data_IF_614089629643
#
_entry.id   IF_614089629643
#
_cell.length_a   1.000
_cell.length_b   1.000
_cell.length_c   1.000
_cell.angle_alpha   90.00
_cell.angle_beta   90.00
_cell.angle_gamma   90.00
#
_symmetry.space_group_name_H-M   'P 1'
#
loop_
_entity.id
_entity.type
_entity.pdbx_description
1 polymer ?
#
# COMPACT_ATOMS: atom_id res chain seq x y z
N UNK A 1 3.05 0.15 -3.08
CA UNK A 1 3.02 0.70 -3.64
C UNK A 1 2.31 0.75 -5.24
N UNK A 2 3.11 0.03 -6.11
CA UNK A 2 3.32 -0.56 -7.67
C UNK A 2 1.51 -1.01 -7.55
N UNK A 3 1.10 -1.24 -7.03
CA UNK A 3 -0.58 -1.64 -7.23
C UNK A 3 -1.07 -0.36 -7.34
N UNK A 4 -1.65 0.57 -5.94
CA UNK A 4 -2.25 1.64 -6.33
C UNK A 4 -1.94 2.38 -7.20
N UNK A 5 -0.69 2.66 -7.79
CA UNK A 5 -0.54 3.57 -8.81
C UNK A 5 -0.54 2.89 -10.15
N UNK A 6 -0.65 1.60 -10.29
CA UNK A 6 -1.01 0.90 -11.57
C UNK A 6 -2.61 1.03 -11.66
N UNK A 7 -3.40 0.65 -10.91
CA UNK A 7 -4.53 1.00 -10.68
C UNK A 7 -5.01 2.17 -11.38
N UNK A 8 -4.71 3.58 -10.43
CA UNK A 8 -5.23 4.85 -10.75
C UNK A 8 -4.57 4.97 -12.17
N UNK A 9 -3.26 4.76 -12.58
CA UNK A 9 -2.77 4.87 -13.94
C UNK A 9 -3.63 4.29 -15.15
N UNK A 10 -3.96 2.93 -14.72
CA UNK A 10 -4.82 2.63 -15.62
C UNK A 10 -6.11 2.95 -16.09
N UNK A 11 -7.19 3.53 -15.07
CA UNK A 11 -7.82 4.48 -15.09
C UNK A 11 -7.84 5.68 -15.72
N UNK A 12 -6.71 6.40 -15.32
CA UNK A 12 -6.36 7.84 -16.02
C UNK A 12 -6.08 7.26 -17.20
N UNK A 13 -5.46 6.69 -17.95
CA UNK A 13 -5.09 6.45 -19.01
C UNK A 13 -6.76 5.79 -20.14
N UNK A 14 -7.38 5.30 -19.62
CA UNK A 14 -8.69 4.63 -20.09
C UNK A 14 -9.84 5.96 -20.11
N UNK A 15 -9.25 6.95 -19.14
CA UNK A 15 -10.15 8.50 -19.09
C UNK A 15 -9.55 9.58 -20.17
N UNK A 16 -8.34 9.09 -20.87
CA UNK A 16 -7.58 10.12 -21.30
C UNK A 16 -6.72 11.10 -21.30
N UNK A 17 -6.54 11.15 -19.92
CA UNK A 17 -6.15 12.09 -18.54
C UNK A 17 -5.00 11.57 -18.70
N UNK A 18 -3.86 10.62 -19.39
CA UNK A 18 -2.38 10.54 -19.21
C UNK A 18 -1.81 11.48 -19.86
N UNK A 19 -1.05 11.96 -18.76
CA UNK A 19 -0.02 13.06 -18.45
C UNK A 19 1.29 13.02 -20.04
N UNK A 20 1.33 14.14 -20.34
CA UNK A 20 2.02 13.61 -21.99
C UNK A 20 0.59 13.63 -23.31
N UNK A 21 0.52 14.44 -23.48
CA UNK A 21 -0.21 14.58 -24.76
C UNK A 21 1.03 14.31 -25.82
N UNK A 22 1.54 13.50 -26.48
CA UNK A 22 2.98 13.85 -27.49
C UNK A 22 2.53 14.87 -28.58
N UNK A 23 3.38 16.07 -28.70
CA UNK A 23 2.83 17.08 -29.65
C UNK A 23 2.82 16.08 -30.95
N UNK A 24 1.61 15.48 -31.62
CA UNK A 24 1.27 15.36 -32.82
C UNK A 24 0.70 13.73 -32.41
N UNK A 25 0.30 13.39 -31.16
CA UNK A 25 -0.41 11.84 -30.94
C UNK A 25 -2.00 12.46 -31.60
N UNK A 26 -2.79 11.56 -32.32
CA UNK A 26 -4.30 11.59 -32.31
C UNK A 26 -4.71 11.55 -30.48
N UNK A 27 -5.18 12.80 -30.45
CA UNK A 27 -6.03 12.52 -28.76
C UNK A 27 -6.98 11.55 -29.11
N UNK A 28 -6.79 10.90 -28.09
CA UNK A 28 -7.23 9.74 -27.57
C UNK A 28 -8.89 10.52 -27.46
N UNK A 29 -10.20 10.22 -27.71
CA UNK A 29 -11.42 10.51 -27.66
C UNK A 29 -11.79 10.83 -26.02
N UNK A 30 -11.68 11.68 -25.27
CA UNK A 30 -12.00 12.35 -24.26
C UNK A 30 -13.09 11.51 -23.53
N UNK A 31 -13.06 10.26 -23.20
CA UNK A 31 -14.43 9.57 -22.25
C UNK A 31 -14.96 9.96 -21.40
N UNK A 32 -16.35 10.79 -21.55
CA UNK A 32 -16.31 11.18 -20.67
C UNK A 32 -17.07 10.56 -19.30
N UNK A 33 -16.21 10.81 -18.37
CA UNK A 33 -16.45 10.27 -17.01
C UNK A 33 -17.93 9.07 -16.70
N UNK A 34 -17.95 8.26 -16.82
CA UNK A 34 -19.72 7.57 -16.34
C UNK A 34 -19.28 7.02 -15.03
N UNK A 35 -20.74 7.67 -14.69
CA UNK A 35 -20.92 6.63 -12.81
C UNK A 35 -20.53 5.35 -12.71
N UNK A 36 -21.06 4.48 -13.77
CA UNK A 36 -20.42 3.24 -13.91
C UNK A 36 -18.87 2.94 -13.62
N UNK A 37 -17.73 3.91 -14.57
CA UNK A 37 -16.15 3.59 -14.56
C UNK A 37 -15.83 4.26 -13.25
N UNK A 38 -16.70 4.76 -12.34
CA UNK A 38 -15.74 5.71 -11.12
C UNK A 38 -16.62 4.32 -10.35
N UNK A 39 -17.97 3.51 -9.80
CA UNK A 39 -18.08 2.52 -10.07
C UNK A 39 -17.19 1.04 -9.42
N UNK A 40 -16.69 0.86 -11.09
CA UNK A 40 -15.80 0.40 -11.06
C UNK A 40 -14.36 0.14 -10.39
N UNK A 41 -14.30 1.51 -10.62
CA UNK A 41 -12.63 2.01 -10.12
C UNK A 41 -12.63 1.83 -8.30
N UNK A 42 -13.89 1.91 -7.55
CA UNK A 42 -14.23 2.36 -6.01
C UNK A 42 -14.44 0.58 -5.86
N UNK A 43 -14.74 0.03 -6.69
CA UNK A 43 -14.96 -1.75 -6.54
C UNK A 43 -13.52 -2.22 -6.39
N UNK A 44 -12.41 -2.25 -7.48
CA UNK A 44 -11.68 -2.50 -7.80
C UNK A 44 -10.68 -1.73 -6.11
N UNK A 45 -10.45 -0.64 -5.82
CA UNK A 45 -9.82 0.02 -4.76
C UNK A 45 -10.34 -0.75 -3.63
N UNK A 46 -11.75 -1.09 -3.46
CA UNK A 46 -12.25 -1.99 -2.17
C UNK A 46 -11.52 -3.17 -2.09
N UNK A 47 -11.84 -4.15 -3.17
CA UNK A 47 -11.10 -5.36 -3.53
C UNK A 47 -9.41 -4.91 -3.33
N UNK A 48 -8.81 -4.43 -3.36
CA UNK A 48 -6.81 -3.76 -2.93
C UNK A 48 -6.67 -3.67 -1.27
N UNK A 49 -8.11 -2.92 -1.06
CA UNK A 49 -8.13 -2.48 0.64
C UNK A 49 -8.27 -3.69 1.37
N UNK A 50 -9.09 -4.51 0.93
CA UNK A 50 -9.06 -5.79 1.29
C UNK A 50 -7.99 -6.86 1.55
N UNK A 51 -7.48 -7.01 0.24
CA UNK A 51 -6.33 -7.69 0.29
C UNK A 51 -5.21 -7.24 0.95
N UNK A 52 -4.97 -5.61 1.28
CA UNK A 52 -3.51 -5.01 1.87
C UNK A 52 -4.39 -5.63 3.45
N UNK A 53 -5.27 -5.59 3.96
CA UNK A 53 -5.72 -5.37 5.44
C UNK A 53 -5.82 -7.12 5.37
N UNK A 54 -5.71 -8.26 4.56
CA UNK A 54 -5.34 -9.22 4.97
C UNK A 54 -4.22 -9.53 5.54
N UNK A 55 -3.29 -9.31 4.39
CA UNK A 55 -1.99 -9.40 4.21
C UNK A 55 -1.13 -8.74 5.76
N UNK A 56 -1.66 -7.11 5.58
CA UNK A 56 -1.26 -6.68 7.35
C UNK A 56 -1.70 -7.66 8.61
N UNK A 57 -2.72 -8.28 8.44
CA UNK A 57 -3.41 -9.32 9.64
C UNK A 57 -1.98 -10.45 9.74
N UNK A 58 -1.61 -10.48 8.67
CA UNK A 58 -0.79 -11.89 8.33
C UNK A 58 0.32 -11.47 8.84
N UNK A 59 1.05 -10.10 8.96
CA UNK A 59 2.55 -9.90 9.03
C UNK A 59 2.15 -9.19 10.50
N UNK A 60 1.40 -9.34 10.87
CA UNK A 60 1.21 -8.97 12.96
C UNK A 60 0.80 -10.00 13.15
N UNK A 61 0.17 -11.10 12.53
CA UNK A 61 0.32 -12.79 13.12
C UNK A 61 1.94 -13.03 13.23
N UNK A 62 2.41 -13.15 11.93
CA UNK A 62 4.04 -13.20 12.20
C UNK A 62 4.86 -12.45 13.16
N UNK A 63 4.76 -11.43 13.04
CA UNK A 63 5.02 -10.33 13.89
C UNK A 63 5.38 -11.24 16.18
N UNK A 64 3.88 -11.44 16.10
CA UNK A 64 3.40 -12.00 17.44
C UNK A 64 4.28 -13.24 17.71
N UNK A 65 4.42 -13.93 16.82
CA UNK A 65 4.72 -15.53 16.59
C UNK A 65 6.58 -15.18 16.77
N UNK A 66 6.80 -14.57 15.77
CA UNK A 66 8.53 -14.07 16.01
C UNK A 66 8.92 -13.23 17.20
N UNK A 67 8.35 -12.79 17.78
CA UNK A 67 8.13 -12.14 19.54
C UNK A 67 8.15 -13.59 20.53
N UNK A 68 7.18 -13.87 20.48
CA UNK A 68 6.71 -15.14 21.21
C UNK A 68 8.24 -16.04 21.45
N UNK A 69 8.83 -16.35 20.07
CA UNK A 69 9.66 -17.36 19.87
C UNK A 69 10.87 -16.12 20.34
N UNK A 70 11.39 -15.39 20.03
CA UNK A 70 12.56 -14.38 20.69
C UNK A 70 12.19 -14.78 21.77
N UNK A 71 11.13 -14.56 22.65
CA UNK A 71 11.01 -14.58 24.01
C UNK A 71 11.67 -15.58 24.76
N UNK A 72 10.65 -16.77 24.24
CA UNK A 72 11.09 -17.70 24.44
C UNK A 72 12.29 -18.76 24.32
N UNK A 73 13.29 -18.05 23.36
CA UNK A 73 14.53 -18.43 23.14
C UNK A 73 15.70 -17.07 24.22
N UNK A 74 15.14 -16.35 24.24
CA UNK A 74 15.91 -15.77 25.31
C UNK A 74 15.80 -16.18 26.83
N UNK A 75 14.94 -16.45 27.48
CA UNK A 75 14.66 -17.71 28.34
C UNK A 75 14.82 -19.15 28.35
N UNK A 76 15.35 -19.76 27.50
CA UNK A 76 15.83 -20.61 26.99
C UNK A 76 17.37 -20.71 27.49
N UNK A 77 17.73 -19.74 26.82
CA UNK A 77 19.41 -19.38 26.26
C UNK A 77 19.98 -19.04 27.79
N UNK A 78 19.08 -18.26 28.60
CA UNK A 78 19.51 -17.33 29.72
C UNK A 78 20.58 -18.63 30.44
N UNK A 79 20.08 -19.81 30.92
CA UNK A 79 21.20 -20.56 31.92
C UNK A 79 22.11 -21.15 31.03
N UNK A 80 22.70 -20.63 29.57
CA UNK A 80 23.34 -21.31 28.68
C UNK A 80 24.83 -20.78 29.05
N UNK A 81 25.77 -21.70 29.01
CA UNK A 81 27.21 -20.86 29.15
C UNK A 81 27.96 -19.89 28.43
N UNK A 82 27.73 -20.04 27.18
CA UNK A 82 28.11 -18.81 25.85
C UNK A 82 27.24 -17.94 25.57
N UNK A 83 27.54 -16.69 26.49
CA UNK A 83 26.87 -15.60 26.63
C UNK A 83 27.46 -14.72 25.09
N UNK A 84 27.95 -15.40 24.70
CA UNK A 84 28.00 -14.88 22.90
C UNK A 84 26.85 -15.46 22.09
N UNK A 85 26.56 -16.39 22.43
CA UNK A 85 25.32 -16.76 21.85
C UNK A 85 24.19 -15.98 21.76
N UNK A 86 24.10 -16.11 23.16
CA UNK A 86 22.59 -14.98 23.48
C UNK A 86 22.93 -13.65 23.41
N UNK A 87 23.91 -12.93 22.94
CA UNK A 87 23.74 -11.51 22.73
C UNK A 87 23.46 -12.02 21.02
N UNK A 88 24.37 -12.56 20.56
CA UNK A 88 23.56 -12.95 19.05
C UNK A 88 22.33 -13.58 18.49
N UNK A 89 21.68 -14.18 19.31
CA UNK A 89 20.05 -14.37 19.50
C UNK A 89 19.26 -12.83 19.67
N UNK A 90 19.75 -12.24 21.04
CA UNK A 90 18.89 -10.97 21.12
C UNK A 90 19.19 -10.02 19.31
N UNK A 91 20.43 -9.91 19.19
CA UNK A 91 20.58 -9.19 18.55
C UNK A 91 20.07 -9.02 16.95
N UNK A 92 19.58 -10.66 16.54
CA UNK A 92 19.81 -11.08 15.32
C UNK A 92 17.82 -10.66 15.61
N UNK A 93 17.30 -11.28 16.84
CA UNK A 93 15.80 -11.22 16.70
C UNK A 93 15.54 -9.35 16.87
N UNK A 94 16.28 -8.87 17.43
CA UNK A 94 16.14 -7.22 17.79
C UNK A 94 15.97 -7.04 16.16
N UNK A 95 17.14 -7.24 15.38
CA UNK A 95 16.96 -6.66 13.55
C UNK A 95 16.14 -7.57 13.08
N UNK A 96 15.61 -8.57 13.18
CA UNK A 96 14.24 -9.32 12.30
C UNK A 96 13.30 -8.55 12.33
N UNK A 97 12.82 -8.18 14.20
CA UNK A 97 11.70 -7.44 14.52
C UNK A 97 11.94 -5.60 13.59
N UNK A 98 13.18 -5.09 13.99
CA UNK A 98 12.94 -4.07 13.00
C UNK A 98 12.29 -4.04 11.60
N UNK A 99 13.25 -4.92 10.77
CA UNK A 99 12.38 -5.17 9.54
C UNK A 99 11.16 -5.61 9.02
N UNK A 100 10.89 -5.75 10.09
CA UNK A 100 9.11 -6.65 9.98
C UNK A 100 8.63 -5.41 10.21
N UNK A 101 8.89 -4.35 11.11
CA UNK A 101 8.21 -2.88 11.68
C UNK A 101 8.41 -2.15 10.42
N UNK A 102 9.31 -2.05 9.67
CA UNK A 102 9.90 -1.26 8.63
C UNK A 102 8.49 -1.51 7.70
N UNK A 103 8.90 -2.70 7.36
CA UNK A 103 7.55 -3.69 6.08
C UNK A 103 5.96 -2.89 6.67
N UNK A 104 5.68 -3.22 7.63
CA UNK A 104 4.74 -3.02 8.61
C UNK A 104 4.30 -1.57 8.53
N UNK A 105 5.29 -0.34 8.45
CA UNK A 105 5.15 0.96 8.72
C UNK A 105 4.70 0.92 6.88
N UNK A 106 5.45 0.80 6.21
CA UNK A 106 5.28 1.14 4.44
C UNK A 106 4.26 0.92 3.89
N UNK A 107 3.23 -0.86 4.79
CA UNK A 107 1.80 -1.15 4.77
C UNK A 107 0.67 -0.32 5.10
N UNK A 108 0.72 -0.29 6.29
CA UNK A 108 0.27 1.28 6.97
C UNK A 108 0.06 2.71 6.09
N UNK A 109 0.97 3.33 5.82
CA UNK A 109 1.07 4.41 4.51
C UNK A 109 0.40 3.98 3.22
N UNK A 110 0.72 3.19 2.93
CA UNK A 110 -0.05 2.59 1.74
C UNK A 110 -2.24 2.09 1.91
N UNK A 111 -2.09 1.56 2.99
CA UNK A 111 -3.49 1.83 3.55
C UNK A 111 -3.87 2.84 3.65
N UNK A 112 -3.37 3.72 4.42
CA UNK A 112 -3.79 5.03 4.73
C UNK A 112 -4.44 5.86 3.44
N UNK A 113 -3.29 6.01 2.42
CA UNK A 113 -3.29 6.41 1.41
C UNK A 113 -4.55 6.19 0.42
N UNK A 114 -4.78 4.45 0.53
CA UNK A 114 -6.11 3.73 -0.05
C UNK A 114 -7.56 4.45 0.58
N UNK A 115 -7.46 4.41 1.71
CA UNK A 115 -8.37 4.90 2.47
C UNK A 115 -9.48 5.69 2.29
N UNK A 116 -7.63 7.14 2.17
CA UNK A 116 -8.21 8.78 1.50
C UNK A 116 -8.85 9.07 -0.02
N UNK A 117 -7.86 8.04 -0.27
CA UNK A 117 -8.38 8.28 -1.89
C UNK A 117 -10.41 7.69 -2.44
N UNK A 118 -10.42 6.67 -1.24
CA UNK A 118 -11.81 6.08 -1.41
C UNK A 118 -12.33 6.77 -0.57
N UNK A 119 -12.37 7.62 0.60
CA UNK A 119 -13.14 8.60 0.57
C UNK A 119 -13.73 9.94 0.33
N UNK A 120 -12.42 10.45 -0.54
CA UNK A 120 -12.42 11.38 -1.38
C UNK A 120 -13.75 10.81 -2.31
N UNK A 121 -13.66 9.79 -2.90
CA UNK A 121 -14.21 8.99 -4.24
C UNK A 121 -15.46 8.61 -3.70
N UNK A 122 -16.07 8.45 -2.67
CA UNK A 122 -17.59 8.45 -2.32
C UNK A 122 -18.25 9.40 -2.39
N UNK A 123 -17.73 10.66 -1.98
CA UNK A 123 -18.90 11.86 -2.10
C UNK A 123 -18.36 12.81 -3.36
N UNK A 124 -18.40 12.41 -4.71
CA UNK A 124 -17.60 13.23 -5.81
C UNK A 124 -18.25 12.70 -6.69
N UNK A 125 -18.89 13.73 -7.56
CA UNK A 125 -19.51 13.18 -8.95
C UNK A 125 -18.37 12.57 -9.56
N UNK A 126 -18.72 11.81 -11.00
CA UNK A 126 -17.61 11.35 -11.62
C UNK A 126 -16.54 12.09 -12.10
N UNK A 127 -16.80 13.60 -12.46
CA UNK A 127 -15.68 14.09 -13.90
C UNK A 127 -15.32 14.56 -12.42
N UNK A 128 -15.38 15.17 -10.96
CA UNK A 128 -14.74 15.35 -9.84
C UNK A 128 -13.88 14.56 -9.78
N UNK A 129 -14.30 13.24 -9.37
CA UNK A 129 -12.77 12.28 -9.18
C UNK A 129 -11.99 12.17 -9.60
N UNK A 130 -12.23 12.76 -11.37
CA UNK A 130 -11.29 12.08 -12.19
C UNK A 130 -10.18 13.09 -11.83
N UNK A 131 -10.68 14.18 -11.73
CA UNK A 131 -9.38 15.67 -11.31
C UNK A 131 -8.61 15.27 -10.36
N UNK A 132 -9.68 14.75 -8.84
CA UNK A 132 -8.90 14.57 -7.95
C UNK A 132 -7.80 13.25 -7.93
N UNK A 133 -8.49 12.13 -8.65
CA UNK A 133 -7.21 11.50 -8.62
C UNK A 133 -6.08 11.30 -9.71
N UNK A 134 -6.57 12.65 -10.76
CA UNK A 134 -5.33 13.06 -11.35
C UNK A 134 -4.14 13.71 -10.71
N UNK A 135 -4.70 14.59 -9.83
CA UNK A 135 -4.19 15.85 -8.77
C UNK A 135 -2.91 14.86 -8.17
N UNK A 136 -3.90 13.46 -7.03
CA UNK A 136 -3.60 12.68 -6.47
C UNK A 136 -2.13 12.04 -6.86
N UNK A 137 -2.42 11.56 -8.11
CA UNK A 137 -1.25 10.46 -9.09
C UNK A 137 -0.33 11.42 -9.25
N UNK A 138 -0.26 12.78 -9.70
CA UNK A 138 0.34 13.67 -10.32
C UNK A 138 1.69 14.02 -8.88
N UNK A 139 0.91 14.65 -8.05
CA UNK A 139 1.46 15.37 -7.07
C UNK A 139 2.02 14.41 -5.69
N UNK A 140 1.29 12.92 -5.64
CA UNK A 140 2.03 11.88 -4.43
C UNK A 140 2.86 11.07 -5.61
N UNK A 141 2.57 10.72 -6.91
CA UNK A 141 3.12 9.65 -7.13
C UNK A 141 4.77 9.77 -8.46
N UNK A 142 4.40 11.22 -8.35
CA UNK A 142 5.75 11.53 -9.96
C UNK A 142 6.57 12.78 -9.09
N UNK A 143 6.66 12.71 -7.94
CA UNK A 143 7.91 13.29 -7.38
C UNK A 143 9.06 12.16 -6.90
#
# INVERSE_FOLDING_TARGET
MKRLEKTLNEFLNKMGHSGGVPLGGKKKPNAQPSDKDAKDLLERLRKDAKFTNRILILYIAALCIMYATGVFLIFYLTDSPHPQVVAGTIGGISFGLMAVIERLHGMWQEKARLDVIMTLLQGLPATEAVSAIASIYWGIFRH
#
